data_IF_897889548763
#
_entry.id   IF_897889548763
#
_cell.length_a   1.000
_cell.length_b   1.000
_cell.length_c   1.000
_cell.angle_alpha   90.00
_cell.angle_beta   90.00
_cell.angle_gamma   90.00
#
_symmetry.space_group_name_H-M   'P 1'
#
loop_
_entity.id
_entity.type
_entity.pdbx_description
1 polymer ?
#
# COMPACT_ATOMS: atom_id res chain seq x y z
N UNK A 1 9.45 -15.44 18.45
CA UNK A 1 9.27 -16.46 17.83
C UNK A 1 9.21 -15.80 15.44
N UNK A 2 9.78 -16.53 14.79
CA UNK A 2 9.81 -15.65 13.77
C UNK A 2 8.37 -15.05 13.52
N UNK A 3 8.37 -13.53 13.22
CA UNK A 3 7.04 -13.20 13.21
C UNK A 3 6.34 -13.71 11.41
N UNK A 4 5.27 -14.07 11.59
CA UNK A 4 4.42 -14.88 10.63
C UNK A 4 5.00 -14.10 9.25
N UNK A 5 4.84 -14.82 8.44
CA UNK A 5 5.51 -14.07 6.83
C UNK A 5 4.69 -13.73 6.00
N UNK A 6 3.77 -13.59 6.32
CA UNK A 6 2.35 -13.29 6.00
C UNK A 6 2.25 -11.51 6.65
N UNK A 7 2.24 -11.97 8.01
CA UNK A 7 2.34 -10.03 8.53
C UNK A 7 3.63 -9.39 8.25
N UNK A 8 4.77 -10.05 7.92
CA UNK A 8 5.99 -9.58 7.57
C UNK A 8 5.90 -9.16 5.92
N UNK A 9 5.04 -9.71 5.25
CA UNK A 9 5.09 -9.31 3.54
C UNK A 9 4.33 -7.78 3.02
N UNK A 10 3.23 -7.66 4.36
CA UNK A 10 2.74 -7.13 4.64
C UNK A 10 2.74 -6.01 5.30
N UNK A 11 3.54 -5.40 6.38
CA UNK A 11 4.99 -4.51 6.44
C UNK A 11 5.15 -4.15 5.26
N UNK A 12 5.65 -5.22 4.58
CA UNK A 12 6.62 -4.08 3.38
C UNK A 12 5.64 -3.83 2.53
N UNK A 13 4.59 -3.85 2.38
CA UNK A 13 4.14 -3.70 1.36
C UNK A 13 2.94 -2.17 2.11
N UNK A 14 2.87 -2.21 2.99
CA UNK A 14 2.97 -0.55 3.93
C UNK A 14 3.62 0.23 3.70
N UNK A 15 4.78 0.07 3.73
CA UNK A 15 5.77 0.67 3.63
C UNK A 15 6.05 1.14 2.13
N UNK A 16 6.29 0.49 1.07
CA UNK A 16 5.77 0.61 -0.38
C UNK A 16 4.50 1.80 -0.89
N UNK A 17 3.80 1.78 -0.17
CA UNK A 17 2.63 2.41 0.01
C UNK A 17 2.58 3.74 0.00
N UNK A 18 3.30 3.71 1.90
CA UNK A 18 3.24 5.09 2.08
C UNK A 18 4.52 5.89 1.71
N UNK A 19 5.82 5.04 1.03
CA UNK A 19 6.62 5.95 0.35
C UNK A 19 5.99 6.30 -0.98
N UNK A 20 4.70 5.67 -1.77
CA UNK A 20 4.78 6.10 -3.01
C UNK A 20 3.55 7.53 -2.70
N UNK A 21 2.89 7.48 -1.70
CA UNK A 21 2.09 8.34 -1.25
C UNK A 21 2.88 9.86 -0.46
N UNK A 22 3.99 9.29 -0.09
CA UNK A 22 4.58 10.54 0.24
C UNK A 22 5.29 11.10 -0.91
N UNK A 23 5.76 10.19 -2.37
CA UNK A 23 5.92 10.77 -3.50
C UNK A 23 4.84 11.44 -3.86
N UNK A 24 3.76 11.89 -3.71
CA UNK A 24 2.73 12.09 -4.81
C UNK A 24 2.43 13.56 -4.98
N UNK A 25 2.93 14.36 -5.42
CA UNK A 25 2.15 16.07 -5.69
C UNK A 25 1.27 15.80 -6.34
N UNK A 26 0.73 16.57 -4.72
CA UNK A 26 -0.97 17.14 -5.17
C UNK A 26 -1.51 17.57 -6.54
N UNK A 27 -0.66 18.77 -7.66
CA UNK A 27 -0.57 19.21 -8.50
C UNK A 27 -0.41 18.55 -9.83
N UNK A 28 -0.13 17.40 -9.65
CA UNK A 28 0.30 16.50 -10.67
C UNK A 28 -0.24 15.14 -10.50
N UNK A 29 -1.05 14.93 -9.13
CA UNK A 29 -1.34 13.58 -9.12
C UNK A 29 -3.02 13.14 -9.75
N UNK A 30 -2.92 12.62 -10.19
CA UNK A 30 -4.33 12.09 -11.02
C UNK A 30 -5.25 11.50 -10.01
N UNK A 31 -6.86 11.11 -10.95
CA UNK A 31 -7.32 10.59 -9.74
C UNK A 31 -7.24 8.76 -10.20
N UNK A 32 -6.57 8.75 -11.22
CA UNK A 32 -6.14 7.12 -11.49
C UNK A 32 -5.31 6.76 -10.79
N UNK A 33 -3.78 7.77 -10.49
CA UNK A 33 -3.38 7.40 -9.40
C UNK A 33 -3.43 7.25 -8.30
N UNK A 34 -4.82 7.84 -7.38
CA UNK A 34 -5.30 7.92 -6.38
C UNK A 34 -6.40 6.63 -6.32
N UNK A 35 -7.18 6.26 -7.59
CA UNK A 35 -7.52 4.92 -7.63
C UNK A 35 -6.72 3.95 -7.28
N UNK A 36 -5.25 3.80 -8.09
CA UNK A 36 -4.48 2.64 -7.87
C UNK A 36 -3.98 2.58 -6.54
N UNK A 37 -3.72 3.45 -5.59
CA UNK A 37 -3.40 3.45 -4.02
C UNK A 37 -4.22 2.92 -3.26
N UNK A 38 -5.79 2.93 -3.62
CA UNK A 38 -6.81 2.99 -2.83
C UNK A 38 -7.09 1.00 -3.16
N UNK A 39 -6.50 0.42 -4.30
CA UNK A 39 -6.59 -0.74 -4.76
C UNK A 39 -5.54 -1.35 -4.19
N UNK A 40 -4.18 -1.07 -3.97
CA UNK A 40 -3.22 -1.66 -3.59
C UNK A 40 -3.63 -1.69 -1.78
N UNK A 41 -4.54 -1.24 -1.37
CA UNK A 41 -4.78 -1.15 0.23
C UNK A 41 -5.67 -2.55 0.51
N UNK A 42 -6.87 -2.34 -0.47
CA UNK A 42 -7.71 -3.03 -0.36
C UNK A 42 -7.57 -4.60 -0.67
N UNK A 43 -6.35 -4.69 -1.29
CA UNK A 43 -5.54 -6.15 -1.73
C UNK A 43 -4.66 -6.23 -0.76
N UNK A 44 -4.05 -5.72 0.12
CA UNK A 44 -3.81 -6.09 1.38
C UNK A 44 -4.60 -6.42 2.73
N UNK A 45 -5.89 -6.01 2.62
CA UNK A 45 -6.74 -6.20 3.49
C UNK A 45 -8.07 -7.20 3.23
N UNK A 46 -7.55 -7.55 1.72
CA UNK A 46 -8.25 -8.82 1.29
C UNK A 46 -7.02 -10.17 1.72
N UNK A 47 -5.76 -9.69 1.70
CA UNK A 47 -4.85 -10.62 2.27
C UNK A 47 -4.82 -11.21 3.65
N UNK A 48 -5.71 -10.15 4.10
CA UNK A 48 -5.38 -10.53 5.83
C UNK A 48 -6.53 -11.06 6.33
N UNK A 49 -7.26 -11.12 5.23
CA UNK A 49 -8.78 -11.86 5.72
C UNK A 49 -8.50 -13.38 5.47
#
# INVERSE_FOLDING_TARGET
MPENPKIQQLKQQLEAFLQQLDELEPSETSLEDIDRLIEMIESMEKKLK
#
